data_IF_921886150654
#
_entry.id   IF_921886150654
#
_cell.length_a   1.000
_cell.length_b   1.000
_cell.length_c   1.000
_cell.angle_alpha   90.00
_cell.angle_beta   90.00
_cell.angle_gamma   90.00
#
_symmetry.space_group_name_H-M   'P 1'
#
loop_
_entity.id
_entity.type
_entity.pdbx_description
1 polymer ?
#
# COMPACT_ATOMS: atom_id res chain seq x y z
N UNK A 1 14.05 -5.81 -13.09
CA UNK A 1 13.96 -7.12 -11.99
C UNK A 1 14.60 -8.01 -12.18
N UNK A 2 15.17 -9.32 -11.44
CA UNK A 2 15.58 -9.76 -11.17
C UNK A 2 15.05 -11.52 -11.79
N UNK A 3 13.26 -11.41 -11.43
CA UNK A 3 12.88 -11.79 -11.81
C UNK A 3 11.16 -10.74 -12.03
N UNK A 4 10.42 -11.29 -13.25
CA UNK A 4 9.42 -10.93 -13.50
C UNK A 4 8.47 -10.68 -12.55
N UNK A 5 7.46 -10.30 -12.14
CA UNK A 5 6.47 -9.70 -11.63
C UNK A 5 4.92 -9.67 -12.23
N UNK A 6 3.94 -10.98 -12.02
CA UNK A 6 3.14 -10.90 -12.31
C UNK A 6 2.02 -10.08 -11.66
N UNK A 7 1.30 -8.85 -12.20
CA UNK A 7 -0.21 -8.17 -11.36
C UNK A 7 -1.14 -8.30 -12.53
N UNK A 8 -2.54 -8.42 -11.78
CA UNK A 8 -3.44 -8.36 -12.85
C UNK A 8 -3.54 -9.03 -14.08
N UNK A 9 -2.98 -10.68 -13.97
CA UNK A 9 -2.42 -11.38 -15.41
C UNK A 9 -1.50 -11.26 -15.99
N UNK A 10 -0.47 -9.63 -16.09
CA UNK A 10 0.07 -9.13 -16.72
C UNK A 10 1.34 -9.31 -15.98
N UNK A 11 2.60 -9.85 -16.56
CA UNK A 11 3.84 -10.37 -16.14
C UNK A 11 4.61 -8.56 -16.31
N UNK A 12 5.04 -7.80 -15.35
CA UNK A 12 6.17 -6.79 -15.02
C UNK A 12 7.63 -6.73 -15.25
N UNK A 13 8.56 -6.35 -15.64
CA UNK A 13 10.13 -6.73 -15.96
C UNK A 13 10.47 -5.16 -14.77
N UNK A 14 10.21 -4.32 -15.19
CA UNK A 14 10.35 -2.71 -14.62
C UNK A 14 9.27 -2.32 -13.22
N UNK A 15 10.12 -1.88 -12.25
CA UNK A 15 9.30 -1.35 -10.95
C UNK A 15 9.76 0.20 -10.99
N UNK A 16 8.95 1.31 -10.34
CA UNK A 16 9.76 2.54 -10.21
C UNK A 16 9.05 2.29 -8.46
N UNK A 17 9.92 3.06 -7.83
CA UNK A 17 9.41 3.72 -6.84
C UNK A 17 9.54 5.14 -6.53
N UNK A 18 8.69 5.71 -6.08
CA UNK A 18 8.66 6.86 -5.96
C UNK A 18 8.32 7.96 -4.57
N UNK A 19 8.95 8.98 -4.00
CA UNK A 19 8.60 9.22 -2.86
C UNK A 19 7.46 9.49 -2.50
N UNK A 20 6.27 9.69 -2.96
CA UNK A 20 5.02 9.72 -2.80
C UNK A 20 4.11 8.37 -2.33
N UNK A 21 4.68 7.39 -2.25
CA UNK A 21 4.03 6.19 -1.77
C UNK A 21 3.42 5.33 -2.58
N UNK A 22 4.67 5.53 -4.07
CA UNK A 22 3.80 4.79 -4.93
C UNK A 22 4.64 3.70 -5.81
N UNK A 23 4.69 2.41 -5.74
CA UNK A 23 5.19 1.83 -6.85
C UNK A 23 4.82 1.09 -8.06
N UNK A 24 5.25 1.55 -9.20
CA UNK A 24 4.35 1.59 -10.40
C UNK A 24 5.31 0.64 -11.56
N UNK A 25 3.91 0.24 -12.34
CA UNK A 25 5.00 -1.32 -13.40
C UNK A 25 5.12 -0.40 -14.34
N UNK A 26 6.00 -0.66 -15.02
CA UNK A 26 7.20 -0.29 -16.63
C UNK A 26 6.53 1.29 -16.87
N UNK A 27 6.11 2.12 -16.08
CA UNK A 27 5.72 3.64 -15.85
C UNK A 27 6.05 4.53 -14.88
N UNK A 28 6.47 5.52 -15.04
CA UNK A 28 6.86 6.08 -13.22
C UNK A 28 5.31 7.14 -13.42
N UNK A 29 5.07 7.20 -12.01
CA UNK A 29 3.93 7.89 -11.13
C UNK A 29 4.80 9.39 -10.72
N UNK A 30 4.31 10.53 -11.33
CA UNK A 30 5.09 11.82 -10.71
C UNK A 30 4.05 12.90 -10.00
N UNK A 31 2.85 12.26 -10.16
CA UNK A 31 1.51 13.02 -9.36
C UNK A 31 1.90 13.28 -8.12
N UNK A 32 1.96 14.14 -7.39
CA UNK A 32 1.61 14.46 -5.49
C UNK A 32 0.40 14.11 -5.37
N UNK A 33 -0.68 14.61 -5.78
CA UNK A 33 -2.41 14.77 -5.25
C UNK A 33 -2.82 12.96 -5.75
N UNK A 34 -3.62 12.26 -4.89
CA UNK A 34 -3.95 10.95 -5.35
C UNK A 34 -5.16 11.17 -6.13
N UNK A 35 -5.26 10.47 -7.01
CA UNK A 35 -6.55 10.08 -8.13
C UNK A 35 -7.08 8.93 -7.46
N UNK A 36 -8.65 9.50 -7.65
CA UNK A 36 -9.31 8.38 -6.91
C UNK A 36 -9.17 7.11 -8.01
N UNK A 37 -9.68 5.68 -7.68
CA UNK A 37 -9.83 4.05 -8.46
C UNK A 37 -11.29 4.12 -8.63
N UNK A 38 -11.35 3.65 -10.21
CA UNK A 38 -10.24 3.01 -11.08
C UNK A 38 -9.49 4.68 -12.11
N UNK A 39 -8.59 4.46 -11.60
CA UNK A 39 -7.47 5.67 -12.44
C UNK A 39 -7.41 5.01 -13.99
N UNK A 40 -7.77 5.33 -14.92
CA UNK A 40 -7.72 5.24 -16.42
C UNK A 40 -6.30 6.00 -17.41
N UNK A 41 -5.23 5.43 -16.54
CA UNK A 41 -4.31 5.98 -17.14
C UNK A 41 -3.42 5.16 -17.85
N UNK A 42 -3.78 4.10 -17.72
CA UNK A 42 -2.87 2.64 -18.28
C UNK A 42 -1.70 2.23 -17.88
N UNK A 43 -1.50 2.81 -16.32
CA UNK A 43 -0.40 3.17 -15.45
C UNK A 43 -1.00 1.77 -14.22
N UNK A 44 -0.43 0.64 -14.29
CA UNK A 44 -0.79 -0.45 -12.99
C UNK A 44 0.22 0.42 -12.11
N UNK A 45 -0.22 0.51 -10.77
CA UNK A 45 0.56 0.60 -9.83
C UNK A 45 0.04 0.23 -8.38
N UNK A 46 0.94 -0.16 -7.05
CA UNK A 46 0.69 -0.31 -6.00
C UNK A 46 1.03 0.84 -5.11
N UNK A 47 -0.04 1.62 -4.37
CA UNK A 47 -0.35 2.30 -3.51
C UNK A 47 -0.25 1.94 -1.86
N UNK A 48 1.02 1.81 -1.53
CA UNK A 48 1.04 1.78 0.06
C UNK A 48 0.04 2.60 0.69
N UNK A 49 0.57 3.97 0.48
CA UNK A 49 0.27 5.29 1.00
C UNK A 49 0.66 6.36 -0.33
N UNK A 50 -0.55 6.26 -0.92
CA UNK A 50 -0.03 7.42 -1.93
C UNK A 50 -0.66 8.57 -1.95
N UNK A 51 0.43 9.76 -1.38
CA UNK A 51 0.37 11.12 -1.07
C UNK A 51 1.18 12.14 -1.34
N UNK A 52 1.26 13.67 -0.71
CA UNK A 52 2.32 14.40 -1.31
C UNK A 52 3.65 14.48 -0.21
N UNK A 53 4.36 13.32 -0.34
CA UNK A 53 4.87 13.32 0.68
C UNK A 53 6.31 14.39 0.60
N UNK A 54 7.01 15.13 1.68
CA UNK A 54 8.37 16.07 1.88
C UNK A 54 9.77 15.62 2.33
N UNK A 55 9.98 14.45 1.62
CA UNK A 55 11.28 13.62 2.55
C UNK A 55 12.61 14.83 2.21
N UNK A 56 12.44 16.06 1.44
CA UNK A 56 13.61 17.18 1.54
C UNK A 56 13.43 17.13 3.43
N UNK A 57 12.25 17.27 3.65
CA UNK A 57 12.16 17.68 5.14
C UNK A 57 12.62 16.92 6.49
N UNK A 58 13.12 15.65 6.24
CA UNK A 58 13.27 14.49 6.92
C UNK A 58 12.56 13.14 6.15
N UNK A 59 13.02 12.03 7.03
CA UNK A 59 12.57 10.71 6.89
C UNK A 59 13.30 10.07 5.72
N UNK A 60 12.75 8.85 5.02
CA UNK A 60 13.75 7.51 3.79
C UNK A 60 13.02 6.93 3.14
N UNK A 61 13.28 6.90 2.17
CA UNK A 61 12.79 6.16 1.25
C UNK A 61 13.60 5.09 1.06
N UNK A 62 13.58 3.68 1.53
CA UNK A 62 14.78 2.69 0.94
C UNK A 62 14.16 1.33 0.17
N UNK A 63 14.57 0.68 -1.00
CA UNK A 63 13.91 -0.30 -1.13
C UNK A 63 14.62 -1.02 -2.03
N UNK A 64 14.52 -2.57 -2.03
CA UNK A 64 15.41 -3.50 -2.53
C UNK A 64 14.72 -4.75 -3.64
N UNK A 65 15.83 -5.54 -3.91
CA UNK A 65 15.26 -7.07 -4.63
C UNK A 65 16.09 -8.02 -3.34
N UNK A 66 15.60 -8.88 -3.19
CA UNK A 66 16.03 -10.15 -2.07
C UNK A 66 15.60 -10.87 -2.34
N UNK A 67 16.63 -12.60 -2.28
CA UNK A 67 16.33 -13.50 -2.11
C UNK A 67 17.00 -14.21 -0.97
N UNK A 68 17.29 -13.20 -0.20
CA UNK A 68 17.77 -13.41 1.25
C UNK A 68 16.94 -14.94 1.64
N UNK A 69 17.44 -16.12 2.19
CA UNK A 69 16.69 -17.26 2.48
C UNK A 69 15.96 -17.40 4.04
N UNK A 70 16.47 -16.33 4.78
CA UNK A 70 15.61 -16.33 6.27
C UNK A 70 14.40 -15.32 5.75
N UNK A 71 14.92 -14.43 5.09
CA UNK A 71 13.48 -13.46 5.26
C UNK A 71 12.45 -13.93 3.86
N UNK A 72 12.64 -14.64 2.77
CA UNK A 72 11.62 -15.60 1.96
C UNK A 72 11.11 -17.35 2.79
N UNK A 73 11.74 -17.39 3.75
CA UNK A 73 11.30 -18.76 4.55
C UNK A 73 10.07 -17.58 5.39
N UNK A 74 10.37 -16.57 6.48
CA UNK A 74 9.50 -15.69 6.98
C UNK A 74 8.11 -15.22 5.47
N UNK A 75 8.46 -14.94 4.74
CA UNK A 75 7.26 -14.46 3.61
C UNK A 75 6.33 -15.35 3.36
N UNK A 76 6.94 -16.90 3.24
CA UNK A 76 6.69 -18.23 3.02
C UNK A 76 5.71 -18.50 4.14
N UNK A 77 5.71 -18.54 5.12
CA UNK A 77 5.33 -18.96 6.44
C UNK A 77 3.82 -18.59 6.52
N UNK A 78 4.12 -16.69 6.32
CA UNK A 78 3.03 -16.16 6.84
C UNK A 78 1.85 -15.86 5.35
N UNK A 79 2.06 -16.14 4.60
CA UNK A 79 1.36 -16.18 3.44
C UNK A 79 0.67 -17.46 3.49
N UNK A 80 1.25 -18.61 3.96
CA UNK A 80 1.03 -19.82 3.52
C UNK A 80 -0.20 -20.34 4.86
N UNK A 81 0.38 -19.56 6.24
CA UNK A 81 -0.89 -19.03 7.53
C UNK A 81 -1.81 -18.38 6.83
N UNK A 82 -2.04 -17.17 6.41
CA UNK A 82 -2.84 -16.46 6.01
C UNK A 82 -3.71 -17.08 4.54
N UNK A 83 -2.88 -18.32 3.52
CA UNK A 83 -3.98 -18.45 2.79
C UNK A 83 -3.12 -20.25 2.52
N UNK A 84 -4.00 -20.94 3.44
CA UNK A 84 -3.96 -22.32 3.93
C UNK A 84 -4.08 -22.84 3.03
N UNK A 85 -4.90 -22.41 1.79
CA UNK A 85 -5.23 -23.74 0.33
C UNK A 85 -4.56 -23.08 -0.79
N UNK A 86 -3.41 -22.00 -0.66
CA UNK A 86 -3.09 -21.64 -1.50
C UNK A 86 -1.65 -21.81 -1.21
N UNK A 87 -1.39 -23.03 -2.09
CA UNK A 87 0.47 -23.51 -1.84
C UNK A 87 1.64 -22.56 -2.20
N UNK A 88 2.05 -21.83 -1.67
CA UNK A 88 3.25 -20.70 -1.24
C UNK A 88 4.45 -21.15 -1.22
N UNK A 89 5.39 -20.67 -1.95
CA UNK A 89 6.94 -20.71 -1.93
C UNK A 89 7.68 -19.85 -2.34
N UNK A 90 7.90 -18.69 -1.45
CA UNK A 90 8.37 -17.57 -2.39
C UNK A 90 9.68 -18.06 -2.88
N UNK A 91 10.21 -16.83 -4.02
CA UNK A 91 11.45 -17.51 -4.36
C UNK A 91 12.34 -16.04 -4.56
N UNK A 92 11.71 -14.79 -4.51
CA UNK A 92 11.79 -13.49 -4.67
C UNK A 92 11.19 -12.62 -3.91
N UNK A 93 11.43 -11.56 -3.43
CA UNK A 93 10.38 -10.15 -2.86
C UNK A 93 11.33 -9.14 -3.39
N UNK A 94 10.29 -8.00 -3.58
CA UNK A 94 10.78 -6.33 -3.35
C UNK A 94 10.30 -6.09 -2.26
N UNK A 95 11.39 -5.07 -1.91
CA UNK A 95 10.58 -4.55 -0.15
C UNK A 95 10.86 -3.03 -0.47
N UNK A 96 9.78 -2.22 -0.42
CA UNK A 96 10.50 -0.90 -0.16
C UNK A 96 9.22 -0.33 0.86
N UNK A 97 10.06 0.60 1.60
CA UNK A 97 9.70 1.21 3.09
C UNK A 97 9.88 2.97 2.72
N UNK A 98 9.07 3.73 3.59
CA UNK A 98 8.95 4.95 3.82
C UNK A 98 9.47 5.09 4.91
N UNK A 99 9.84 5.69 5.53
CA UNK A 99 10.08 5.32 7.08
C UNK A 99 10.49 6.84 7.54
N UNK A 100 9.54 7.12 8.38
CA UNK A 100 9.30 8.23 8.93
C UNK A 100 9.31 9.88 8.24
N UNK A 101 8.19 9.59 6.75
CA UNK A 101 8.37 10.47 5.57
C UNK A 101 7.38 11.58 6.32
N UNK A 102 7.50 12.71 6.15
CA UNK A 102 6.64 14.03 6.57
C UNK A 102 5.93 14.66 5.86
N UNK A 103 4.36 15.07 5.83
CA UNK A 103 3.72 15.97 5.13
C UNK A 103 4.67 16.84 4.92
N UNK A 104 3.93 17.93 4.06
CA UNK A 104 4.50 19.31 3.93
C UNK A 104 3.46 20.25 4.59
N UNK A 105 3.35 21.17 5.39
CA UNK A 105 4.91 22.12 5.62
C UNK A 105 5.23 21.11 7.12
N UNK A 106 4.78 20.20 7.81
CA UNK A 106 4.98 19.15 9.63
C UNK A 106 5.95 18.72 9.51
N UNK A 107 6.85 19.36 10.26
CA UNK A 107 7.82 18.60 10.15
C UNK A 107 7.88 17.37 11.24
N UNK A 108 6.83 17.89 12.15
CA UNK A 108 6.64 17.14 13.56
C UNK A 108 6.28 15.61 13.84
N UNK A 109 5.61 15.69 12.33
CA UNK A 109 4.88 14.33 12.10
C UNK A 109 5.35 13.51 10.92
N UNK A 110 5.70 12.06 11.21
CA UNK A 110 6.23 11.32 10.16
C UNK A 110 5.32 10.36 9.83
N UNK A 111 4.99 9.55 8.78
CA UNK A 111 4.55 8.34 8.75
C UNK A 111 5.33 6.98 8.09
N UNK A 112 5.28 5.84 8.81
CA UNK A 112 6.09 4.74 7.97
C UNK A 112 5.37 3.77 8.33
N UNK A 113 5.70 3.08 6.82
CA UNK A 113 4.85 2.32 6.14
C UNK A 113 5.39 1.18 4.96
N UNK A 114 5.46 0.16 4.75
CA UNK A 114 6.07 -0.43 3.83
C UNK A 114 5.39 -1.57 3.03
N UNK A 115 5.90 -1.33 1.85
CA UNK A 115 5.31 -2.34 0.86
C UNK A 115 6.22 -3.86 0.22
N UNK A 116 5.69 -4.96 0.27
CA UNK A 116 6.60 -6.10 -0.30
C UNK A 116 5.77 -6.61 -1.26
N UNK A 117 6.27 -7.00 -2.53
CA UNK A 117 5.92 -7.99 -3.55
C UNK A 117 6.50 -8.59 -3.75
N UNK A 118 5.90 -10.25 -3.92
CA UNK A 118 6.74 -11.27 -3.55
C UNK A 118 6.14 -12.27 -4.97
N UNK A 119 7.17 -13.37 -5.35
CA UNK A 119 6.49 -14.12 -6.02
C UNK A 119 6.86 -15.81 -6.17
N UNK A 120 6.63 -16.61 -5.97
CA UNK A 120 7.33 -17.79 -6.24
C UNK A 120 6.96 -18.76 -8.18
N UNK A 121 6.91 -17.50 -8.79
CA UNK A 121 7.18 -17.45 -9.96
C UNK A 121 5.99 -17.75 -10.64
N UNK A 122 4.97 -17.59 -10.06
CA UNK A 122 3.30 -18.51 -10.96
C UNK A 122 2.39 -17.79 -10.06
N UNK A 123 2.70 -17.41 -8.83
CA UNK A 123 1.72 -16.75 -7.66
C UNK A 123 2.69 -15.60 -7.21
N UNK A 124 1.75 -14.52 -6.95
CA UNK A 124 2.08 -12.76 -6.60
C UNK A 124 1.43 -12.56 -5.53
N UNK A 125 2.14 -11.75 -4.31
CA UNK A 125 0.92 -11.37 -3.33
C UNK A 125 2.29 -9.91 -3.15
N UNK A 126 1.20 -9.17 -2.47
CA UNK A 126 1.49 -8.13 -1.85
C UNK A 126 1.22 -8.15 -0.35
N UNK A 127 2.12 -7.61 0.04
CA UNK A 127 1.99 -7.05 1.74
C UNK A 127 2.16 -5.82 2.19
N UNK A 128 1.26 -5.23 2.26
CA UNK A 128 1.21 -3.91 3.11
C UNK A 128 1.31 -3.50 4.64
N UNK A 129 2.08 -3.01 5.15
CA UNK A 129 2.69 -3.12 6.69
C UNK A 129 2.86 -1.53 6.68
N UNK A 130 2.01 -1.29 8.22
CA UNK A 130 1.61 0.30 8.28
C UNK A 130 2.01 0.00 10.31
N UNK A 131 3.19 1.29 10.37
CA UNK A 131 3.67 0.91 11.88
C UNK A 131 2.80 2.36 12.18
N UNK A 132 2.82 3.69 12.01
CA UNK A 132 2.97 4.78 12.21
C UNK A 132 2.45 5.73 11.19
N UNK A 133 0.58 6.43 11.65
CA UNK A 133 0.17 7.26 10.54
C UNK A 133 -0.36 8.40 11.06
N UNK A 134 0.33 9.70 11.25
CA UNK A 134 0.01 10.68 12.03
C UNK A 134 -1.00 11.96 11.06
N UNK A 135 -0.49 11.76 9.86
CA UNK A 135 -1.05 12.86 8.95
C UNK A 135 -1.57 12.03 7.29
N UNK A 136 -2.53 12.50 6.81
CA UNK A 136 -3.71 11.87 5.91
C UNK A 136 -2.98 12.50 4.08
N UNK A 137 -2.29 14.24 4.56
CA UNK A 137 -2.72 14.90 3.19
C UNK A 137 -1.30 15.53 3.50
N UNK A 138 -0.45 15.94 1.82
CA UNK A 138 0.38 17.10 2.07
C UNK A 138 -0.50 18.72 1.33
N UNK A 139 0.60 19.52 1.47
CA UNK A 139 -0.02 21.08 1.26
C UNK A 139 -0.39 21.00 -0.34
N UNK A 140 0.24 20.32 -0.95
CA UNK A 140 -0.14 20.62 -2.62
C UNK A 140 -1.32 19.83 -2.67
N UNK A 141 -2.01 18.81 -1.68
CA UNK A 141 -3.62 17.84 -1.94
C UNK A 141 -4.72 18.70 -1.20
N UNK A 142 -3.75 19.90 -0.60
CA UNK A 142 -4.55 21.10 0.13
C UNK A 142 -5.15 20.18 1.77
N UNK A 143 -3.78 19.86 2.01
CA UNK A 143 -3.33 19.43 3.42
C UNK A 143 -3.24 21.05 4.42
N UNK A 144 -4.08 21.01 5.98
CA UNK A 144 -3.65 21.88 6.45
C UNK A 144 -2.35 22.23 7.21
N UNK A 145 -1.29 23.22 7.18
CA UNK A 145 -0.26 23.34 7.31
C UNK A 145 0.66 22.46 8.27
N UNK A 146 -0.05 22.27 9.67
CA UNK A 146 0.34 22.23 11.11
C UNK A 146 0.38 20.97 11.16
N UNK A 147 -0.75 20.39 10.68
CA UNK A 147 -1.60 18.87 11.00
C UNK A 147 -1.44 17.95 9.75
N UNK A 148 -1.57 18.71 8.82
CA UNK A 148 -1.41 17.35 7.48
C UNK A 148 -2.35 16.79 7.25
N UNK A 149 -3.90 17.21 7.86
CA UNK A 149 -5.00 16.73 7.73
C UNK A 149 -5.92 17.42 7.20
N UNK A 150 -7.05 17.27 6.17
CA UNK A 150 -8.28 17.42 5.64
C UNK A 150 -7.33 17.02 3.94
N UNK A 151 -7.99 18.38 2.87
CA UNK A 151 -7.86 18.23 1.58
C UNK A 151 -8.09 17.03 0.91
N UNK A 152 -7.21 16.49 -0.01
CA UNK A 152 -7.72 14.92 -0.73
C UNK A 152 -6.76 13.87 -0.13
N UNK A 153 -6.99 13.16 1.04
CA UNK A 153 -6.20 12.40 1.63
C UNK A 153 -5.39 11.10 1.09
N UNK A 154 -4.83 10.27 1.62
CA UNK A 154 -4.08 9.39 0.82
C UNK A 154 -4.43 8.60 0.41
N UNK A 155 -4.27 7.93 -0.93
CA UNK A 155 -5.16 6.90 -1.30
C UNK A 155 -4.01 5.50 -1.32
N UNK A 156 -4.30 4.46 -0.18
CA UNK A 156 -3.71 3.12 -0.07
C UNK A 156 -5.01 1.94 -0.39
N UNK A 157 -4.14 1.54 -1.71
CA UNK A 157 -4.64 0.46 -2.79
C UNK A 157 -3.71 -0.14 -3.54
N UNK A 158 -4.10 -0.48 -4.62
CA UNK A 158 -3.64 -0.77 -6.18
C UNK A 158 -4.14 -0.78 -7.44
N UNK A 159 -4.12 -0.27 -8.66
CA UNK A 159 -4.98 0.31 -9.76
C UNK A 159 -4.29 -1.09 -10.84
N UNK A 160 -4.73 -1.50 -11.51
CA UNK A 160 -4.36 -2.21 -12.68
C UNK A 160 -4.08 -1.56 -13.76
N UNK A 161 -4.13 -0.50 -14.03
CA UNK A 161 -4.62 0.43 -15.00
C UNK A 161 -5.24 0.20 -16.65
N UNK A 162 -6.07 -1.31 -16.03
CA UNK A 162 -6.81 -1.57 -17.33
C UNK A 162 -8.52 -0.65 -16.87
N UNK A 163 -8.56 0.58 -16.00
CA UNK A 163 -9.93 1.00 -15.98
C UNK A 163 -10.85 0.39 -15.18
N UNK A 164 -10.99 -0.89 -15.10
CA UNK A 164 -11.74 -1.92 -14.48
C UNK A 164 -11.46 -2.55 -13.05
N UNK A 165 -9.80 -3.09 -12.97
CA UNK A 165 -9.72 -3.75 -11.95
C UNK A 165 -8.62 -3.02 -11.00
N UNK A 166 -9.06 -2.56 -9.89
CA UNK A 166 -8.77 -1.99 -8.57
C UNK A 166 -9.21 -2.18 -7.30
N UNK A 167 -8.46 -2.32 -6.23
CA UNK A 167 -8.52 -2.05 -4.69
C UNK A 167 -8.61 -1.34 -3.82
N UNK A 168 -9.78 -0.46 -3.37
CA UNK A 168 -9.37 0.48 -2.11
C UNK A 168 -9.30 -0.25 -0.82
N UNK A 169 -8.12 0.27 0.05
CA UNK A 169 -8.28 -0.34 1.17
C UNK A 169 -9.10 0.17 2.27
N UNK A 170 -10.07 -0.18 3.16
CA UNK A 170 -11.26 0.57 3.61
C UNK A 170 -10.30 1.70 4.60
N UNK A 171 -11.14 2.87 4.12
CA UNK A 171 -10.69 4.08 4.21
C UNK A 171 -10.17 5.30 3.94
N UNK A 172 -9.37 4.27 2.33
CA UNK A 172 -8.65 5.05 1.78
C UNK A 172 -9.83 6.18 0.81
N UNK A 173 -8.36 7.67 0.78
CA UNK A 173 -9.11 8.77 -0.20
C UNK A 173 -9.81 9.77 1.28
N UNK A 174 -9.67 8.81 2.49
CA UNK A 174 -10.60 9.85 3.71
C UNK A 174 -9.99 10.01 5.09
N UNK A 175 -10.48 10.87 5.56
CA UNK A 175 -9.83 10.68 6.91
C UNK A 175 -9.47 9.19 7.93
N UNK A 176 -10.37 8.18 7.56
CA UNK A 176 -10.43 7.08 8.47
C UNK A 176 -9.30 6.18 7.96
N UNK A 177 -8.81 6.91 6.71
CA UNK A 177 -7.58 6.48 6.45
C UNK A 177 -6.33 5.82 7.59
N UNK A 178 -6.29 7.14 8.89
CA UNK A 178 -5.42 7.36 9.62
C UNK A 178 -5.43 6.21 10.85
N UNK A 179 -6.96 5.37 10.47
CA UNK A 179 -7.08 4.20 11.53
C UNK A 179 -6.64 2.71 10.72
N UNK A 180 -5.51 3.23 9.29
CA UNK A 180 -4.88 2.03 8.76
C UNK A 180 -4.27 1.03 9.11
N UNK A 181 -3.12 1.33 10.52
CA UNK A 181 -2.66 0.78 11.53
C UNK A 181 -3.04 -0.50 12.29
N UNK A 182 -4.53 -0.07 12.32
CA UNK A 182 -5.55 -0.77 13.06
C UNK A 182 -6.40 -1.86 12.82
N UNK A 183 -6.49 -1.38 10.86
CA UNK A 183 -7.46 -2.41 10.55
C UNK A 183 -6.79 -3.50 9.75
N UNK A 184 -7.09 -4.96 8.96
CA UNK A 184 -6.08 -5.77 8.49
C UNK A 184 -7.71 -6.48 7.79
N UNK A 185 -6.82 -7.64 6.74
CA UNK A 185 -7.93 -8.31 5.76
C UNK A 185 -7.18 -10.17 6.79
N UNK A 186 -5.98 -9.62 6.77
CA UNK A 186 -5.66 -11.25 7.55
C UNK A 186 -5.24 -11.36 9.13
N UNK A 187 -6.00 -10.25 10.05
CA UNK A 187 -6.42 -10.64 11.68
C UNK A 187 -4.76 -9.85 11.95
N UNK A 188 -4.15 -9.44 11.51
CA UNK A 188 -2.83 -8.68 11.94
C UNK A 188 -3.08 -7.13 12.11
N UNK A 189 -2.72 -6.22 13.26
CA UNK A 189 -3.32 -4.66 12.87
C UNK A 189 -2.16 -4.11 11.81
N UNK A 190 -2.52 -3.14 11.18
CA UNK A 190 -1.84 -3.04 10.25
C UNK A 190 -1.14 -3.90 9.41
N UNK A 191 -1.59 -4.65 9.22
CA UNK A 191 -1.27 -5.33 7.64
C UNK A 191 -2.43 -6.03 6.73
N UNK A 192 -1.79 -5.73 5.75
CA UNK A 192 -3.26 -6.14 4.16
C UNK A 192 -1.74 -6.97 3.54
N UNK A 193 -2.80 -8.05 3.25
CA UNK A 193 -2.41 -9.48 2.17
C UNK A 193 -3.04 -9.69 1.16
N UNK A 194 -2.85 -9.54 -0.13
CA UNK A 194 -3.54 -9.70 -1.67
C UNK A 194 -2.66 -10.59 -2.33
N UNK A 195 -3.23 -11.92 -2.67
CA UNK A 195 -3.18 -12.46 -4.08
C UNK A 195 -3.28 -11.83 -5.02
N UNK A 196 -2.15 -11.13 -6.33
CA UNK A 196 -2.33 -10.31 -6.96
C UNK A 196 -1.94 -10.56 -8.51
N UNK A 197 -1.35 -12.47 -9.19
CA UNK A 197 -1.25 -12.76 -10.10
C UNK A 197 -2.62 -12.93 -10.85
N UNK A 198 -3.42 -13.39 -10.55
CA UNK A 198 -4.75 -13.12 -11.29
C UNK A 198 -6.17 -12.83 -10.14
N UNK A 199 -5.96 -11.36 -9.60
CA UNK A 199 -6.81 -10.87 -8.82
C UNK A 199 -8.02 -10.84 -8.98
N UNK A 200 -9.15 -11.80 -8.38
CA UNK A 200 -10.20 -11.42 -8.51
C UNK A 200 -10.84 -10.94 -7.01
N UNK A 201 -11.52 -9.98 -6.87
CA UNK A 201 -12.15 -9.15 -5.42
C UNK A 201 -12.97 -10.22 -5.51
N UNK A 202 -12.43 -11.68 -3.95
CA UNK A 202 -13.20 -12.21 -3.14
C UNK A 202 -13.04 -11.96 -1.96
N UNK A 203 -14.38 -11.60 -1.06
CA UNK A 203 -14.04 -12.18 -0.01
C UNK A 203 -13.52 -10.49 0.99
N UNK A 204 -12.89 -9.36 0.04
CA UNK A 204 -12.94 -8.45 1.23
C UNK A 204 -14.35 -7.21 1.26
N UNK A 205 -14.67 -6.66 2.16
CA UNK A 205 -15.77 -5.93 2.15
C UNK A 205 -15.06 -4.11 1.61
N UNK A 206 -15.75 -4.30 0.52
CA UNK A 206 -15.68 -2.78 -0.23
C UNK A 206 -16.07 -1.71 0.26
N UNK A 207 -16.79 -1.72 1.93
CA UNK A 207 -17.63 -0.57 2.19
C UNK A 207 -16.40 -0.03 3.66
N UNK A 208 -16.48 0.93 3.78
CA UNK A 208 -15.62 1.35 5.07
C UNK A 208 -16.28 0.76 6.42
N UNK A 209 -15.36 0.14 6.97
CA UNK A 209 -15.87 0.24 8.58
C UNK A 209 -17.04 0.71 8.71
N UNK A 210 -18.31 0.27 9.23
CA UNK A 210 -19.10 1.38 9.83
C UNK A 210 -18.48 1.97 11.14
N UNK A 211 -18.91 2.62 11.13
CA UNK A 211 -17.78 4.00 12.25
C UNK A 211 -19.16 3.34 13.51
N UNK A 212 -18.36 2.63 14.57
CA UNK A 212 -19.14 2.32 15.76
C UNK A 212 -19.26 3.71 16.50
N UNK A 213 -20.84 3.75 16.81
CA UNK A 213 -21.04 5.14 17.20
C UNK A 213 -20.94 5.16 18.69
N UNK A 214 -19.76 6.26 19.10
CA UNK A 214 -19.85 6.40 20.28
C UNK A 214 -20.26 6.15 21.51
N UNK A 215 -22.04 6.54 21.48
CA UNK A 215 -22.97 6.27 22.40
C UNK A 215 -23.58 5.46 22.58
N UNK A 216 -22.97 3.92 21.65
CA UNK A 216 -23.73 2.64 21.92
C UNK A 216 -23.25 1.73 23.49
N UNK A 217 -23.50 2.81 24.15
CA UNK A 217 -23.01 2.18 25.62
C UNK A 217 -24.14 0.84 25.92
N UNK A 218 -23.41 -0.04 26.28
CA UNK A 218 -24.43 -1.01 27.17
C UNK A 218 -24.76 -2.41 25.94
N UNK A 219 -24.15 -3.53 25.98
CA UNK A 219 -24.78 -4.71 26.99
C UNK A 219 -23.41 -5.76 26.76
#
# INVERSE_FOLDING_TARGET
>A
LAVPFTFYGKEHQNLYVNNNGVISFDAKVNQYTPNPFPLADGRPFVTPYWADVDNVRGGDVFYRETTDPKLLARITQDINQYFPTIPFAATWAFVATWDHVPSPPSFLQGNTFQAVLTTDTKKSFIILNYWDIQWTTGEASGGDAETGLGGTPAHAGFNSGDETNFYNIPGSQSDAILNITQTSNVHVPGRWVFQVDNFKVTGVPTRPPEVVDPNNCWL
#
